data_IF_129111807615
#
_entry.id   IF_129111807615
#
_cell.length_a   1.000
_cell.length_b   1.000
_cell.length_c   1.000
_cell.angle_alpha   90.00
_cell.angle_beta   90.00
_cell.angle_gamma   90.00
#
_symmetry.space_group_name_H-M   'P 1'
#
loop_
_entity.id
_entity.type
_entity.pdbx_description
1 polymer ?
#
# COMPACT_ATOMS: atom_id res chain seq x y z
N UNK A 1 -3.72 9.68 24.71
CA UNK A 1 -2.79 8.47 24.45
C UNK A 1 -2.33 8.35 23.06
N UNK A 2 -1.44 7.96 23.58
CA UNK A 2 -0.75 8.27 21.86
C UNK A 2 0.07 6.37 20.82
N UNK A 3 -0.03 6.78 19.68
CA UNK A 3 0.16 5.27 18.81
C UNK A 3 1.44 5.77 18.53
N UNK A 4 2.57 4.35 18.52
CA UNK A 4 3.29 4.35 17.76
C UNK A 4 3.60 3.88 16.57
N UNK A 5 4.27 4.57 15.61
CA UNK A 5 4.29 3.85 14.47
C UNK A 5 6.05 3.01 14.21
N UNK A 6 5.89 2.17 14.09
CA UNK A 6 7.55 1.15 14.12
C UNK A 6 7.54 0.30 12.77
N UNK A 7 8.55 0.60 12.01
CA UNK A 7 9.36 0.58 10.90
C UNK A 7 10.32 -0.76 11.33
N UNK A 8 9.72 -2.22 10.86
CA UNK A 8 10.99 -3.05 11.02
C UNK A 8 11.50 -3.02 9.67
N UNK A 9 13.06 -2.87 9.36
CA UNK A 9 13.48 -3.27 8.43
C UNK A 9 13.94 -4.51 7.99
N UNK A 10 13.59 -5.95 8.43
CA UNK A 10 13.76 -7.27 8.27
C UNK A 10 12.58 -7.84 8.94
N UNK A 11 12.10 -9.32 8.62
CA UNK A 11 11.48 -10.16 9.04
C UNK A 11 11.72 -10.90 10.59
N UNK A 12 12.86 -10.75 10.92
CA UNK A 12 13.15 -11.10 11.91
C UNK A 12 13.37 -9.92 13.02
N UNK A 13 13.14 -8.56 12.76
CA UNK A 13 13.27 -7.41 13.66
C UNK A 13 11.49 -7.45 13.33
N UNK A 14 10.70 -7.66 12.83
CA UNK A 14 9.05 -8.04 12.50
C UNK A 14 8.71 -8.71 13.65
N UNK A 15 9.53 -10.23 13.62
CA UNK A 15 9.64 -11.32 14.50
C UNK A 15 9.48 -10.98 16.24
N UNK A 16 10.67 -10.41 16.17
CA UNK A 16 11.09 -10.02 17.62
C UNK A 16 10.36 -8.93 18.24
N UNK A 17 10.15 -7.66 17.77
CA UNK A 17 9.02 -6.41 17.90
C UNK A 17 7.45 -7.39 18.22
N UNK A 18 6.93 -8.04 17.47
CA UNK A 18 5.52 -9.27 17.88
C UNK A 18 5.86 -9.67 19.01
N UNK A 19 6.99 -10.54 19.14
CA UNK A 19 7.13 -11.35 20.55
C UNK A 19 7.35 -10.46 22.05
N UNK A 20 7.44 -9.01 21.70
CA UNK A 20 8.46 -8.16 23.07
C UNK A 20 6.45 -7.68 23.13
N UNK A 21 6.26 -6.94 22.39
CA UNK A 21 5.00 -6.58 22.51
C UNK A 21 3.97 -7.60 22.92
N UNK A 22 3.97 -8.82 22.42
CA UNK A 22 2.78 -10.00 22.84
C UNK A 22 3.04 -10.19 24.37
N UNK A 23 4.70 -10.53 25.09
CA UNK A 23 4.72 -11.02 26.12
C UNK A 23 4.69 -9.50 26.82
N UNK A 24 4.50 -8.04 26.74
CA UNK A 24 4.29 -7.28 27.30
C UNK A 24 2.83 -7.02 27.50
N UNK A 25 1.57 -7.58 26.80
CA UNK A 25 0.22 -7.46 26.35
C UNK A 25 0.12 -6.12 25.93
N UNK A 26 0.81 -5.57 25.05
CA UNK A 26 0.32 -4.76 24.11
C UNK A 26 0.05 -5.07 23.07
N UNK A 27 -1.33 -4.16 23.01
CA UNK A 27 -2.52 -4.41 21.85
C UNK A 27 -1.88 -4.17 20.70
N UNK A 28 -1.79 -4.29 19.29
CA UNK A 28 -1.04 -3.84 17.80
C UNK A 28 -1.88 -4.52 16.53
N UNK A 29 -1.75 -3.47 15.71
CA UNK A 29 -2.19 -3.61 14.38
C UNK A 29 -1.73 -3.69 13.56
N UNK A 30 -1.39 -4.69 12.67
CA UNK A 30 -0.76 -5.13 11.42
C UNK A 30 -1.28 -4.63 10.09
N UNK A 31 -0.94 -3.60 9.75
CA UNK A 31 -1.73 -2.69 8.57
C UNK A 31 -1.19 -3.48 7.45
N UNK A 32 -1.29 -4.63 7.00
CA UNK A 32 -1.20 -4.92 5.84
C UNK A 32 -1.70 -4.57 4.65
N UNK A 33 -0.86 -3.38 3.63
CA UNK A 33 -1.76 -2.48 2.52
C UNK A 33 -1.51 -3.64 1.47
N UNK A 34 -2.62 -4.08 1.60
CA UNK A 34 -2.78 -5.04 0.72
C UNK A 34 -4.10 -4.30 -0.27
N UNK A 35 -3.24 -3.82 -1.36
CA UNK A 35 -4.80 -3.28 -2.09
C UNK A 35 -5.19 -4.54 -2.83
N UNK A 36 -6.44 -4.39 -2.87
CA UNK A 36 -7.26 -5.87 -4.02
C UNK A 36 -6.57 -5.87 -5.20
N UNK A 37 -6.71 -7.00 -5.97
CA UNK A 37 -5.50 -7.47 -7.08
C UNK A 37 -6.23 -6.77 -8.45
N UNK A 38 -7.66 -6.64 -8.45
CA UNK A 38 -7.70 -5.51 -9.26
C UNK A 38 -7.46 -4.06 -9.36
N UNK A 39 -7.03 -3.89 -8.34
CA UNK A 39 -6.46 -2.46 -8.11
C UNK A 39 -5.00 -2.11 -8.61
N UNK A 40 -4.28 -3.25 -8.61
CA UNK A 40 -2.94 -3.73 -8.70
C UNK A 40 -3.05 -3.79 -10.43
N UNK A 41 -3.86 -4.91 -10.63
CA UNK A 41 -3.74 -5.08 -12.04
C UNK A 41 -4.08 -4.09 -12.52
N UNK A 42 -4.97 -3.06 -12.14
CA UNK A 42 -5.42 -1.71 -13.16
C UNK A 42 -4.16 -0.89 -13.20
N UNK A 43 -3.62 -0.92 -12.15
CA UNK A 43 -2.28 0.00 -11.97
C UNK A 43 -1.37 -0.55 -13.27
N UNK A 44 -0.94 -1.63 -12.91
CA UNK A 44 -0.54 -2.11 -14.09
C UNK A 44 -0.27 -2.06 -15.20
N UNK A 45 -1.54 -1.70 -15.78
CA UNK A 45 -1.78 -1.85 -16.98
C UNK A 45 -2.22 -0.56 -17.93
N UNK A 46 -2.61 0.22 -16.69
CA UNK A 46 -2.33 1.81 -17.10
C UNK A 46 -0.72 2.33 -17.42
N UNK A 47 0.45 1.87 -16.25
CA UNK A 47 1.99 2.16 -16.78
C UNK A 47 1.83 1.60 -18.26
N UNK A 48 1.81 0.57 -18.47
CA UNK A 48 2.24 -0.31 -19.69
C UNK A 48 1.46 0.46 -21.20
N UNK A 49 0.06 1.21 -20.81
CA UNK A 49 -0.33 1.86 -21.39
C UNK A 49 0.10 3.51 -21.87
N UNK A 50 0.77 3.69 -20.57
CA UNK A 50 1.55 4.91 -20.40
C UNK A 50 2.73 4.73 -21.38
N UNK A 51 3.48 4.10 -21.23
CA UNK A 51 4.87 3.62 -21.60
C UNK A 51 4.24 3.40 -22.90
N UNK A 52 3.45 2.74 -23.91
CA UNK A 52 3.11 2.85 -25.44
C UNK A 52 2.14 4.18 -25.75
N UNK A 53 2.39 5.61 -25.16
CA UNK A 53 1.49 6.25 -25.81
C UNK A 53 0.32 5.99 -25.92
N UNK A 54 -0.54 5.49 -24.96
CA UNK A 54 -1.95 5.27 -24.76
C UNK A 54 -2.26 5.88 -23.56
N UNK A 55 -2.34 7.22 -24.09
CA UNK A 55 -2.47 8.00 -22.82
C UNK A 55 -4.02 8.91 -23.39
N UNK A 56 -4.93 9.16 -22.53
CA UNK A 56 -6.14 10.21 -23.15
C UNK A 56 -5.27 12.02 -22.34
N UNK A 57 -5.01 12.98 -22.78
CA UNK A 57 -4.48 13.74 -22.38
C UNK A 57 -6.14 14.65 -22.19
N UNK A 58 -5.84 14.93 -20.85
CA UNK A 58 -6.81 16.03 -20.61
C UNK A 58 -7.15 16.82 -20.89
N UNK A 59 -8.44 17.14 -21.63
CA UNK A 59 -8.57 18.01 -22.48
C UNK A 59 -10.08 19.04 -22.15
N UNK A 60 -10.29 18.88 -20.83
CA UNK A 60 -11.67 19.13 -20.34
C UNK A 60 -12.63 18.54 -20.07
N UNK A 61 -13.70 18.96 -18.91
CA UNK A 61 -14.77 17.82 -18.62
C UNK A 61 -15.82 17.72 -19.71
N UNK A 62 -15.71 18.85 -20.40
CA UNK A 62 -16.34 18.55 -22.03
C UNK A 62 -16.38 17.63 -22.86
N UNK A 63 -15.28 17.12 -22.61
CA UNK A 63 -14.49 16.28 -23.61
C UNK A 63 -15.09 14.65 -22.99
N UNK A 64 -15.39 14.52 -21.88
CA UNK A 64 -15.62 13.27 -21.05
C UNK A 64 -16.91 12.68 -21.16
N UNK A 65 -17.89 13.10 -21.59
CA UNK A 65 -19.46 13.11 -21.97
C UNK A 65 -19.61 12.69 -23.57
#
# INVERSE_FOLDING_TARGET
MDALIVYPENKEQLTALKAVMKAMKISFEQKSEIYPDQVIEGVKKSLKQADAGQILPYTGIKNLL
#
